data_IF_879934130286
#
_entry.id   IF_879934130286
#
_cell.length_a   1.000
_cell.length_b   1.000
_cell.length_c   1.000
_cell.angle_alpha   90.00
_cell.angle_beta   90.00
_cell.angle_gamma   90.00
#
_symmetry.space_group_name_H-M   'P 1'
#
loop_
_entity.id
_entity.type
_entity.pdbx_description
1 polymer ?
#
# COMPACT_ATOMS: atom_id res chain seq x y z
N UNK A 1 9.34 -20.97 -18.39
CA UNK A 1 9.89 -21.51 -17.20
C UNK A 1 9.25 -20.49 -15.97
N UNK A 2 8.27 -20.84 -16.03
CA UNK A 2 7.30 -19.55 -15.18
C UNK A 2 7.03 -19.61 -13.47
N UNK A 3 7.96 -19.21 -13.20
CA UNK A 3 7.67 -19.88 -11.54
C UNK A 3 6.64 -19.67 -10.74
N UNK A 4 5.80 -20.48 -10.77
CA UNK A 4 4.55 -20.96 -9.84
C UNK A 4 5.09 -20.93 -8.45
N UNK A 5 5.34 -20.37 -7.45
CA UNK A 5 5.22 -20.71 -6.22
C UNK A 5 4.14 -20.02 -5.49
N UNK A 6 2.75 -21.05 -5.26
CA UNK A 6 1.66 -21.16 -4.60
C UNK A 6 0.82 -20.18 -5.19
N UNK A 7 -0.33 -20.28 -6.17
CA UNK A 7 -1.12 -19.71 -6.01
C UNK A 7 -1.62 -18.53 -7.02
N UNK A 8 -1.34 -17.59 -7.59
CA UNK A 8 -0.46 -16.57 -8.36
C UNK A 8 0.16 -16.27 -9.22
N UNK A 9 -0.28 -15.97 -11.03
CA UNK A 9 0.59 -15.81 -11.77
C UNK A 9 1.40 -14.85 -11.11
N UNK A 10 2.99 -14.53 -12.06
CA UNK A 10 3.20 -13.16 -12.29
C UNK A 10 2.62 -12.29 -12.42
N UNK A 11 1.94 -11.71 -13.57
CA UNK A 11 0.79 -11.13 -14.34
C UNK A 11 -0.44 -11.07 -12.99
N UNK A 12 -0.88 -12.25 -12.46
CA UNK A 12 -1.64 -11.87 -11.33
C UNK A 12 -1.33 -11.21 -10.22
N UNK A 13 -0.15 -11.21 -9.89
CA UNK A 13 0.25 -10.13 -8.77
C UNK A 13 0.87 -8.75 -8.97
N UNK A 14 0.82 -8.61 -10.46
CA UNK A 14 1.65 -7.12 -11.01
C UNK A 14 0.13 -6.52 -11.30
N UNK A 15 -0.92 -7.17 -11.65
CA UNK A 15 -2.21 -6.55 -12.39
C UNK A 15 -2.84 -5.39 -11.72
N UNK A 16 -2.78 -5.23 -10.21
CA UNK A 16 -3.44 -4.58 -9.45
C UNK A 16 -2.38 -3.01 -9.09
N UNK A 17 -1.19 -3.63 -9.26
CA UNK A 17 -0.27 -2.08 -9.32
C UNK A 17 -0.43 -2.06 -10.29
N UNK A 18 -0.87 -2.35 -11.95
CA UNK A 18 -0.77 -1.81 -13.23
C UNK A 18 -2.02 -1.12 -13.33
N UNK A 19 -3.25 -1.43 -12.52
CA UNK A 19 -4.20 -1.36 -12.52
C UNK A 19 -4.54 0.40 -11.78
N UNK A 20 -4.21 0.55 -10.64
CA UNK A 20 -3.77 1.44 -9.71
C UNK A 20 -2.97 3.04 -10.50
N UNK A 21 -1.80 2.12 -10.66
CA UNK A 21 -1.12 3.39 -11.70
C UNK A 21 -1.73 3.83 -12.70
N UNK A 22 -2.50 2.98 -13.56
CA UNK A 22 -2.90 3.44 -14.78
C UNK A 22 -3.83 3.84 -15.17
N UNK A 23 -4.72 3.15 -14.33
CA UNK A 23 -6.30 2.86 -14.93
C UNK A 23 -6.90 4.62 -14.82
N UNK A 24 -7.43 4.88 -16.12
CA UNK A 24 -8.26 6.35 -15.49
C UNK A 24 -9.62 6.31 -14.85
N UNK A 25 -9.96 5.05 -14.52
CA UNK A 25 -11.55 4.67 -13.47
C UNK A 25 -10.60 5.22 -11.99
N UNK A 26 -9.28 4.97 -11.85
CA UNK A 26 -8.58 5.36 -10.43
C UNK A 26 -8.81 6.62 -10.06
N UNK A 27 -8.78 7.31 -11.32
CA UNK A 27 -8.48 8.65 -11.31
C UNK A 27 -9.98 9.67 -11.26
N UNK A 28 -10.88 9.05 -12.17
CA UNK A 28 -11.94 9.70 -11.67
C UNK A 28 -12.86 9.17 -11.34
N UNK A 29 -13.12 8.33 -10.88
CA UNK A 29 -13.42 7.68 -9.26
C UNK A 29 -13.29 7.89 -8.22
N UNK A 30 -11.65 8.47 -8.23
CA UNK A 30 -10.72 9.14 -7.00
C UNK A 30 -10.88 8.15 -6.02
N UNK A 31 -10.27 7.19 -6.37
CA UNK A 31 -10.06 6.06 -5.55
C UNK A 31 -8.66 6.30 -4.50
N UNK A 32 -8.86 6.21 -3.03
CA UNK A 32 -7.46 7.11 -2.31
C UNK A 32 -7.91 6.27 -1.05
N UNK A 33 -6.45 5.82 -0.72
CA UNK A 33 -6.62 5.32 0.95
C UNK A 33 -7.14 4.00 0.56
N UNK A 34 -7.75 3.16 -0.43
CA UNK A 34 -8.58 2.05 -0.43
C UNK A 34 -7.53 0.87 -0.44
N UNK A 35 -8.06 -0.39 -0.46
CA UNK A 35 -7.45 -1.83 -0.10
C UNK A 35 -7.81 -2.47 -1.17
N UNK A 36 -7.10 -3.13 -2.16
CA UNK A 36 -7.61 -4.19 -2.98
C UNK A 36 -6.58 -5.43 -2.98
N UNK A 37 -7.57 -6.43 -3.18
CA UNK A 37 -7.37 -7.72 -3.44
C UNK A 37 -8.61 -8.56 -4.26
N UNK A 38 -7.73 -9.97 -4.40
CA UNK A 38 -6.75 -10.43 -5.27
C UNK A 38 -6.30 -9.43 -6.72
N UNK A 39 -7.18 -9.03 -7.52
CA UNK A 39 -6.95 -8.45 -8.81
C UNK A 39 -8.11 -7.14 -9.12
N UNK A 40 -7.53 -6.41 -8.74
CA UNK A 40 -8.42 -4.94 -9.10
C UNK A 40 -9.54 -5.31 -8.53
N UNK A 41 -9.91 -5.66 -7.37
CA UNK A 41 -11.29 -5.77 -6.55
C UNK A 41 -11.22 -5.09 -5.22
N UNK A 42 -11.94 -3.98 -5.07
CA UNK A 42 -11.66 -3.15 -3.85
C UNK A 42 -12.13 -4.17 -2.53
N UNK A 43 -11.47 -3.96 -1.69
CA UNK A 43 -11.75 -5.12 0.02
C UNK A 43 -11.55 -4.16 0.94
N UNK A 44 -12.51 -4.70 2.09
CA UNK A 44 -12.72 -3.97 3.31
C UNK A 44 -11.68 -4.34 4.16
N UNK A 45 -10.91 -3.18 4.49
CA UNK A 45 -9.78 -3.91 5.18
C UNK A 45 -10.04 -4.45 6.76
N UNK A 46 -8.76 -4.78 7.51
CA UNK A 46 -9.12 -5.34 9.00
C UNK A 46 -9.58 -4.18 9.63
N UNK A 47 -10.17 -4.46 11.02
CA UNK A 47 -10.52 -3.42 11.88
C UNK A 47 -9.47 -2.78 12.46
N UNK A 48 -8.10 -3.38 12.90
CA UNK A 48 -6.95 -2.99 13.03
C UNK A 48 -6.46 -1.71 12.24
N UNK A 49 -6.42 -2.05 10.98
CA UNK A 49 -5.84 -1.16 9.45
C UNK A 49 -6.79 0.22 9.46
N UNK A 50 -8.30 0.31 10.28
CA UNK A 50 -9.27 1.26 9.99
C UNK A 50 -8.97 2.35 11.03
N UNK A 51 -8.29 1.54 12.53
CA UNK A 51 -7.92 2.77 13.44
C UNK A 51 -6.88 3.56 12.87
N UNK A 52 -7.67 4.96 12.97
CA UNK A 52 -6.82 5.79 12.46
C UNK A 52 -5.84 6.61 13.57
N UNK A 53 -6.08 6.66 14.54
CA UNK A 53 -5.26 7.01 15.84
C UNK A 53 -4.10 6.10 16.42
N UNK A 54 -4.30 4.50 15.76
CA UNK A 54 -2.91 3.75 15.93
C UNK A 54 -2.50 3.94 14.34
N UNK A 55 -2.92 4.03 13.84
CA UNK A 55 -1.67 4.88 12.25
C UNK A 55 -1.20 5.78 12.49
N UNK A 56 -1.60 6.82 13.11
CA UNK A 56 -0.91 8.29 13.72
C UNK A 56 0.00 7.55 14.81
N UNK A 57 -0.04 7.29 15.22
CA UNK A 57 0.54 6.69 16.91
C UNK A 57 2.18 6.35 16.19
N UNK A 58 1.42 5.07 15.08
CA UNK A 58 2.58 4.04 14.41
C UNK A 58 3.64 5.19 13.61
N UNK A 59 3.40 6.46 13.04
CA UNK A 59 4.13 6.94 12.02
C UNK A 59 5.11 7.80 12.81
N UNK A 60 4.07 8.79 13.94
CA UNK A 60 4.95 9.31 14.96
C UNK A 60 5.85 8.64 15.92
N UNK A 61 5.96 7.15 15.76
CA UNK A 61 6.84 6.45 16.10
C UNK A 61 7.83 6.43 15.00
N UNK A 62 7.69 5.96 13.73
CA UNK A 62 8.44 5.78 12.63
C UNK A 62 9.35 7.17 12.46
N UNK A 63 8.66 8.28 12.49
CA UNK A 63 9.47 9.17 12.47
C UNK A 63 10.55 9.42 13.02
N UNK A 64 10.20 9.41 14.53
CA UNK A 64 10.97 9.35 15.77
C UNK A 64 12.35 8.18 15.43
N UNK A 65 12.11 6.59 15.54
CA UNK A 65 13.07 5.95 14.95
C UNK A 65 13.90 6.20 13.81
N UNK A 66 13.42 6.67 12.72
CA UNK A 66 14.09 7.38 11.69
C UNK A 66 14.76 8.13 11.67
N UNK A 67 14.71 9.23 12.45
CA UNK A 67 15.10 10.49 12.73
C UNK A 67 16.18 10.21 13.92
N UNK A 68 15.89 9.22 15.00
CA UNK A 68 17.38 8.85 15.51
C UNK A 68 18.43 7.65 14.65
N UNK A 69 17.74 7.50 13.95
CA UNK A 69 19.07 6.12 12.77
C UNK A 69 19.73 6.76 11.98
N UNK A 70 18.72 8.09 11.30
CA UNK A 70 19.34 8.84 9.75
C UNK A 70 19.66 9.68 10.15
N UNK A 71 19.27 10.95 10.85
CA UNK A 71 19.08 12.41 11.60
C UNK A 71 17.74 12.61 11.00
N UNK A 72 17.66 14.59 11.61
CA UNK A 72 16.93 15.33 11.30
C UNK A 72 16.22 15.32 9.76
N UNK A 73 17.21 14.82 8.98
CA UNK A 73 16.86 15.57 7.24
C UNK A 73 16.25 14.45 6.59
N UNK A 74 16.00 13.44 7.41
CA UNK A 74 16.17 11.84 6.32
C UNK A 74 14.63 11.70 5.63
N UNK A 75 13.53 12.69 5.43
CA UNK A 75 12.39 12.85 4.73
C UNK A 75 13.14 13.33 3.56
N UNK A 76 14.26 13.94 3.69
CA UNK A 76 15.01 14.89 2.33
C UNK A 76 16.08 14.47 1.46
N UNK A 77 16.87 13.09 2.14
CA UNK A 77 17.79 12.68 1.71
C UNK A 77 17.82 11.96 0.61
#
# INVERSE_FOLDING_TARGET
MAGSWLGQSLEDGAATALYLATSREVREQNHRGQYFIPIATMCEPSAISRNMKLARDLWDWIDTQATEALGLDWQYQ
#
